data_IF_982968383827
#
_entry.id   IF_982968383827
#
_cell.length_a   1.000
_cell.length_b   1.000
_cell.length_c   1.000
_cell.angle_alpha   90.00
_cell.angle_beta   90.00
_cell.angle_gamma   90.00
#
_symmetry.space_group_name_H-M   'P 1'
#
loop_
_entity.id
_entity.type
_entity.pdbx_description
1 polymer ?
#
# COMPACT_ATOMS: atom_id res chain seq x y z
N UNK A 1 15.31 -27.68 9.84
CA UNK A 1 14.53 -26.21 10.26
C UNK A 1 15.80 -25.32 10.76
N UNK A 2 15.38 -24.40 9.70
CA UNK A 2 16.21 -22.75 10.32
C UNK A 2 16.35 -22.17 11.21
N UNK A 3 17.42 -22.57 11.78
CA UNK A 3 17.70 -22.08 12.90
C UNK A 3 18.26 -20.52 12.99
N UNK A 4 17.30 -19.54 13.05
CA UNK A 4 16.76 -18.26 13.43
C UNK A 4 17.64 -18.19 14.48
N UNK A 5 19.30 -16.95 13.75
CA UNK A 5 20.24 -16.04 14.78
C UNK A 5 19.88 -15.60 15.77
N UNK A 6 19.77 -15.25 17.09
CA UNK A 6 19.58 -14.92 17.85
C UNK A 6 18.90 -13.34 17.53
N UNK A 7 19.93 -12.47 16.85
CA UNK A 7 19.55 -11.49 15.79
C UNK A 7 18.29 -11.62 15.00
N UNK A 8 18.06 -12.47 14.74
CA UNK A 8 17.27 -12.85 13.53
C UNK A 8 15.59 -12.78 14.17
N UNK A 9 15.48 -13.39 15.32
CA UNK A 9 14.35 -13.34 16.25
C UNK A 9 14.21 -12.34 16.60
N UNK A 10 14.86 -11.54 17.39
CA UNK A 10 14.88 -10.41 17.74
C UNK A 10 14.25 -9.16 16.84
N UNK A 11 14.68 -9.23 15.54
CA UNK A 11 14.77 -8.63 14.46
C UNK A 11 13.42 -9.11 14.35
N UNK A 12 12.93 -10.24 14.15
CA UNK A 12 11.47 -10.60 13.69
C UNK A 12 10.55 -10.04 14.48
N UNK A 13 10.78 -10.02 15.98
CA UNK A 13 9.65 -10.05 17.15
C UNK A 13 9.90 -7.97 17.03
N UNK A 14 10.84 -7.46 16.83
CA UNK A 14 10.28 -5.85 16.96
C UNK A 14 9.05 -5.32 15.70
N UNK A 15 9.80 -6.54 14.49
CA UNK A 15 9.06 -5.63 13.12
C UNK A 15 7.17 -6.47 13.60
N UNK A 16 7.03 -7.51 14.56
CA UNK A 16 5.75 -8.24 14.85
C UNK A 16 4.79 -7.22 16.07
N UNK A 17 5.91 -6.58 16.50
CA UNK A 17 5.23 -5.53 17.48
C UNK A 17 5.24 -4.20 16.54
N UNK A 18 6.25 -3.55 15.92
CA UNK A 18 5.56 -2.75 15.11
C UNK A 18 4.35 -3.21 14.24
N UNK A 19 4.43 -4.25 13.91
CA UNK A 19 2.86 -4.41 13.34
C UNK A 19 1.74 -3.95 13.93
N UNK A 20 2.13 -4.73 15.65
CA UNK A 20 1.10 -4.83 16.14
C UNK A 20 0.35 -2.79 16.61
N UNK A 21 1.43 -2.11 16.96
CA UNK A 21 1.23 -0.89 16.95
C UNK A 21 0.80 -0.38 15.82
N UNK A 22 0.66 -0.51 14.65
CA UNK A 22 0.22 0.29 13.32
C UNK A 22 -1.00 -0.33 13.43
N UNK A 23 -1.73 -1.25 13.69
CA UNK A 23 -3.36 -2.26 14.20
C UNK A 23 -3.58 -1.61 15.08
N UNK A 24 -3.08 -0.88 16.22
CA UNK A 24 -3.65 -0.38 17.53
C UNK A 24 -3.99 0.82 17.40
N UNK A 25 -5.02 1.57 17.31
CA UNK A 25 -5.49 2.55 17.49
C UNK A 25 -4.92 3.52 18.61
N UNK A 26 -5.47 2.64 20.09
CA UNK A 26 -4.62 3.17 21.47
C UNK A 26 -3.74 3.36 21.47
N UNK A 27 -2.38 2.53 20.69
CA UNK A 27 -1.51 3.02 20.53
C UNK A 27 -0.75 4.29 19.79
N UNK A 28 -1.80 4.52 18.69
CA UNK A 28 -0.84 5.17 17.86
C UNK A 28 -1.70 6.88 18.49
N UNK A 29 -3.37 6.62 19.31
CA UNK A 29 -3.42 7.69 20.23
C UNK A 29 -2.44 8.30 21.59
N UNK A 30 -1.91 7.20 22.08
CA UNK A 30 -0.88 7.30 23.05
C UNK A 30 0.35 7.81 22.61
N UNK A 31 1.35 7.52 21.18
CA UNK A 31 2.07 8.03 21.18
C UNK A 31 1.75 8.38 19.50
N UNK A 32 1.44 9.54 19.03
CA UNK A 32 1.26 9.44 17.80
C UNK A 32 2.50 9.75 16.89
N UNK A 33 2.53 9.49 15.14
CA UNK A 33 3.75 9.94 14.66
C UNK A 33 3.69 11.24 14.86
N UNK A 34 5.09 12.01 14.54
CA UNK A 34 5.49 13.19 15.02
C UNK A 34 5.06 14.20 13.55
N UNK A 35 5.02 13.59 12.57
CA UNK A 35 4.53 14.34 11.19
C UNK A 35 3.71 13.83 10.55
N UNK A 36 3.30 13.64 9.25
CA UNK A 36 2.80 13.13 8.33
C UNK A 36 3.63 12.90 7.60
N UNK A 37 5.37 13.10 7.35
CA UNK A 37 6.38 12.27 6.97
C UNK A 37 6.33 11.00 7.75
N UNK A 38 6.36 11.01 9.04
CA UNK A 38 6.47 9.52 9.93
C UNK A 38 5.26 8.70 9.36
N UNK A 39 3.83 9.22 9.20
CA UNK A 39 2.69 8.61 8.30
C UNK A 39 2.91 8.00 7.17
N UNK A 40 3.89 8.63 6.06
CA UNK A 40 4.14 7.95 5.10
C UNK A 40 4.82 7.02 5.07
N UNK A 41 6.21 6.93 5.97
CA UNK A 41 6.95 5.77 6.17
C UNK A 41 6.12 4.60 6.27
N UNK A 42 5.25 4.88 7.87
CA UNK A 42 4.74 4.05 8.22
C UNK A 42 3.46 3.19 7.56
N UNK A 43 2.80 3.88 6.33
CA UNK A 43 1.91 2.78 5.67
C UNK A 43 3.01 2.27 4.55
N UNK A 44 4.30 2.61 4.16
CA UNK A 44 4.86 2.00 3.25
C UNK A 44 5.28 0.71 4.05
N UNK A 45 5.90 0.77 5.19
CA UNK A 45 6.04 -0.41 5.99
C UNK A 45 4.57 -1.52 6.73
N UNK A 46 3.47 -0.81 6.83
CA UNK A 46 2.01 -1.33 6.79
C UNK A 46 1.81 -2.44 5.57
N UNK A 47 1.88 -1.61 4.26
CA UNK A 47 2.26 -2.18 2.77
C UNK A 47 2.72 -3.63 3.04
N UNK A 48 3.94 -3.72 3.16
CA UNK A 48 5.22 -4.50 3.30
C UNK A 48 4.36 -5.73 4.40
N UNK A 49 3.87 -5.03 5.58
CA UNK A 49 3.76 -6.38 6.45
C UNK A 49 2.10 -6.87 6.37
N UNK A 50 1.74 -6.40 4.88
CA UNK A 50 0.18 -6.54 5.17
C UNK A 50 -0.88 -6.19 6.03
N UNK A 51 -0.76 -5.23 6.61
CA UNK A 51 -2.19 -4.47 7.52
C UNK A 51 -2.11 -3.08 6.64
N UNK A 52 -2.00 -2.65 5.86
CA UNK A 52 -1.94 -1.07 4.98
C UNK A 52 -3.46 -0.82 5.46
N UNK A 53 -4.51 -1.71 5.34
CA UNK A 53 -5.50 -1.02 5.35
C UNK A 53 -6.19 -0.70 7.09
N UNK A 54 -5.89 -1.69 8.07
CA UNK A 54 -5.81 -1.00 9.43
C UNK A 54 -5.09 0.29 9.86
N UNK A 55 -4.11 0.53 9.05
CA UNK A 55 -3.37 1.18 9.52
C UNK A 55 -3.64 2.81 8.78
N UNK A 56 -4.58 2.46 7.58
CA UNK A 56 -4.96 3.84 6.97
C UNK A 56 -5.99 3.93 7.73
N UNK A 57 -6.75 3.07 8.04
CA UNK A 57 -8.52 3.12 9.12
C UNK A 57 -7.75 4.32 10.51
N UNK A 58 -6.80 3.47 11.01
CA UNK A 58 -6.25 4.51 11.89
C UNK A 58 -5.80 5.78 11.88
N UNK A 59 -4.81 5.98 10.76
CA UNK A 59 -4.73 7.63 10.08
C UNK A 59 -6.02 7.93 10.26
N UNK A 60 -6.94 7.54 9.20
CA UNK A 60 -8.15 8.20 9.44
C UNK A 60 -9.21 8.42 10.57
N UNK A 61 -8.92 7.88 11.17
CA UNK A 61 -10.12 7.89 12.59
C UNK A 61 -8.79 8.89 13.49
N UNK A 62 -7.46 9.43 13.84
CA UNK A 62 -6.54 10.19 14.10
C UNK A 62 -6.91 10.96 13.45
N UNK A 63 -7.01 11.40 12.10
CA UNK A 63 -7.00 12.88 11.51
C UNK A 63 -8.64 13.57 12.17
N UNK A 64 -9.69 12.85 11.58
CA UNK A 64 -11.04 12.69 12.53
C UNK A 64 -11.19 13.72 13.74
N UNK A 65 -10.38 13.20 14.50
CA UNK A 65 -10.07 13.18 16.11
C UNK A 65 -9.56 14.82 16.23
N UNK A 66 -8.38 15.29 15.57
CA UNK A 66 -7.78 16.38 15.67
C UNK A 66 -8.19 17.41 15.11
N UNK A 67 -8.90 17.22 13.82
CA UNK A 67 -9.45 18.25 13.39
C UNK A 67 -8.33 19.25 12.28
N UNK A 68 -7.42 18.24 11.32
CA UNK A 68 -6.59 18.66 10.72
C UNK A 68 -7.34 18.41 9.39
N UNK A 69 -6.63 19.44 8.95
CA UNK A 69 -6.93 20.04 7.19
C UNK A 69 -6.79 18.94 6.27
N UNK A 70 -7.27 18.98 5.51
CA UNK A 70 -7.18 18.04 3.99
C UNK A 70 -5.61 17.99 3.54
N UNK A 71 -5.29 19.73 3.38
CA UNK A 71 -4.01 20.24 2.89
C UNK A 71 -3.00 19.32 3.81
N UNK A 72 -2.92 19.45 4.94
CA UNK A 72 -1.84 18.48 5.60
C UNK A 72 -1.11 17.60 4.86
N UNK A 73 -2.43 16.65 3.89
CA UNK A 73 -2.13 15.42 3.23
C UNK A 73 -1.09 15.23 1.84
N UNK A 74 -1.46 16.79 1.45
CA UNK A 74 -0.42 16.98 -0.55
C UNK A 74 0.80 17.37 0.28
N UNK A 75 1.23 17.29 1.44
CA UNK A 75 2.70 17.33 1.46
C UNK A 75 3.72 16.03 1.51
N UNK A 76 2.76 14.89 1.66
CA UNK A 76 3.05 13.42 1.47
C UNK A 76 2.22 12.94 0.87
N UNK A 77 3.08 12.49 -0.82
CA UNK A 77 2.39 11.31 -1.57
C UNK A 77 1.95 9.95 -1.29
N UNK A 78 2.63 9.70 -0.27
CA UNK A 78 2.04 8.13 0.62
C UNK A 78 0.96 8.09 1.16
N UNK A 79 0.88 9.62 2.49
CA UNK A 79 -0.32 9.37 2.87
C UNK A 79 -1.64 9.93 2.05
N UNK A 80 -1.42 10.84 0.67
CA UNK A 80 -2.65 11.31 -0.19
C UNK A 80 -2.76 9.73 -0.47
N UNK A 81 -2.12 8.77 -0.88
CA UNK A 81 -2.36 7.82 -1.91
C UNK A 81 -3.29 6.71 -0.72
N UNK A 82 -2.69 6.73 0.35
CA UNK A 82 -3.48 6.06 1.34
C UNK A 82 -5.08 6.69 1.58
N UNK A 83 -4.64 7.86 2.10
CA UNK A 83 -6.44 8.67 2.12
C UNK A 83 -7.15 8.06 0.93
N UNK A 84 -6.90 8.23 -0.38
CA UNK A 84 -7.55 7.93 -1.28
C UNK A 84 -8.13 6.37 -1.39
N UNK A 85 -7.73 5.31 -0.89
CA UNK A 85 -7.56 4.48 -1.16
C UNK A 85 -7.05 3.54 -2.18
N UNK A 86 -5.94 4.43 -2.43
CA UNK A 86 -4.76 3.51 -3.43
C UNK A 86 -4.49 2.11 -2.57
N UNK A 87 -3.76 1.55 -1.80
CA UNK A 87 -3.90 0.56 -1.07
C UNK A 87 -4.68 -0.70 -1.48
N UNK A 88 -6.25 -0.42 -1.58
CA UNK A 88 -7.16 -1.24 -1.96
C UNK A 88 -7.17 -1.59 -3.21
N UNK A 89 -7.26 -0.28 -4.22
CA UNK A 89 -6.94 -0.37 -5.66
C UNK A 89 -5.90 -0.96 -5.92
N UNK A 90 -4.32 -0.93 -5.26
CA UNK A 90 -3.40 -1.97 -5.81
C UNK A 90 -3.46 -3.67 -5.61
N UNK A 91 -4.02 -3.69 -4.30
CA UNK A 91 -4.47 -4.73 -4.01
C UNK A 91 -5.46 -5.65 -5.29
N UNK A 92 -6.77 -5.22 -5.35
CA UNK A 92 -7.45 -5.40 -6.34
C UNK A 92 -6.96 -5.59 -7.98
N UNK A 93 -6.00 -4.73 -7.75
CA UNK A 93 -5.32 -4.99 -9.25
C UNK A 93 -4.68 -6.42 -9.58
N UNK A 94 -3.69 -6.78 -7.93
CA UNK A 94 -3.38 -7.55 -7.79
C UNK A 94 -3.54 -9.21 -7.85
N UNK A 95 -4.80 -9.15 -7.18
CA UNK A 95 -5.63 -10.13 -7.54
C UNK A 95 -6.63 -10.34 -8.81
N UNK A 96 -7.13 -9.40 -9.43
CA UNK A 96 -7.09 -9.64 -11.13
C UNK A 96 -6.27 -10.16 -11.85
N UNK A 97 -4.53 -9.53 -11.66
CA UNK A 97 -3.88 -10.33 -12.44
C UNK A 97 -3.56 -11.54 -12.13
N UNK A 98 -3.12 -11.89 -10.64
CA UNK A 98 -3.11 -13.24 -10.31
C UNK A 98 -4.28 -14.13 -11.04
N UNK A 99 -5.32 -13.72 -10.86
CA UNK A 99 -6.72 -14.64 -11.47
C UNK A 99 -6.65 -14.82 -12.69
N UNK A 100 -6.44 -13.50 -14.00
CA UNK A 100 -5.51 -14.04 -15.33
C UNK A 100 -5.09 -14.86 -15.38
N UNK A 101 -4.56 -15.01 -14.70
CA UNK A 101 -2.98 -16.08 -15.02
C UNK A 101 -3.64 -17.52 -14.24
N UNK A 102 -4.58 -17.93 -13.73
CA UNK A 102 -4.68 -19.15 -13.39
C UNK A 102 -5.86 -19.64 -14.11
N UNK A 103 -6.63 -18.93 -15.07
CA UNK A 103 -7.56 -19.66 -16.20
C UNK A 103 -6.95 -19.33 -17.69
N UNK A 104 -5.54 -19.61 -17.74
CA UNK A 104 -5.23 -19.75 -18.94
C UNK A 104 -3.96 -21.18 -19.36
N UNK A 105 -4.89 -22.09 -19.18
CA UNK A 105 -4.56 -23.79 -19.88
C UNK A 105 -4.80 -23.02 -21.29
N UNK A 106 -4.08 -22.14 -21.80
CA UNK A 106 -3.98 -22.08 -23.11
C UNK A 106 -3.62 -20.12 -23.30
N UNK A 107 -2.06 -20.66 -24.23
CA UNK A 107 -1.24 -19.93 -25.28
C UNK A 107 -0.96 -17.99 -25.05
N UNK A 108 0.53 -18.44 -24.72
CA UNK A 108 1.13 -17.45 -24.96
C UNK A 108 1.54 -16.03 -24.63
N UNK A 109 2.84 -16.13 -23.68
CA UNK A 109 3.10 -14.68 -23.50
C UNK A 109 3.63 -14.33 -24.67
N UNK A 110 2.53 -13.01 -24.84
CA UNK A 110 2.66 -12.07 -25.77
C UNK A 110 3.15 -10.96 -25.30
N UNK A 111 4.12 -10.46 -25.26
CA UNK A 111 4.93 -8.75 -25.10
C UNK A 111 4.11 -7.78 -24.99
N UNK A 112 3.58 -6.93 -23.87
CA UNK A 112 3.02 -5.70 -23.66
C UNK A 112 4.04 -5.19 -24.94
N UNK A 113 4.12 -5.15 -25.93
CA UNK A 113 4.27 -4.52 -26.95
C UNK A 113 3.73 -2.24 -26.84
N UNK A 114 5.11 -1.81 -26.94
CA UNK A 114 5.08 -0.28 -26.72
C UNK A 114 4.04 0.13 -28.47
N UNK A 115 2.62 0.52 -27.59
CA UNK A 115 1.07 1.15 -28.61
C UNK A 115 2.08 2.01 -29.40
N UNK A 116 2.76 1.82 -30.55
CA UNK A 116 3.24 2.59 -31.75
C UNK A 116 2.26 3.69 -32.74
N UNK A 117 2.59 4.91 -32.66
CA UNK A 117 2.54 5.88 -33.85
C UNK A 117 1.89 5.50 -35.46
N UNK A 118 1.19 5.43 -35.53
CA UNK A 118 0.06 5.61 -37.24
C UNK A 118 -0.77 5.67 -37.55
N UNK A 119 -1.41 6.74 -38.09
CA UNK A 119 -0.78 7.16 -39.54
C UNK A 119 -1.22 6.81 -40.74
N UNK A 120 -2.16 7.12 -41.24
CA UNK A 120 -2.49 6.78 -42.38
C UNK A 120 -4.41 6.47 -42.44
N UNK A 121 -5.10 7.00 -42.32
CA UNK A 121 -4.94 7.73 -44.15
C UNK A 121 -5.99 6.63 -44.80
N UNK A 122 -7.42 7.30 -45.60
CA UNK A 122 -8.01 5.73 -46.98
C UNK A 122 -9.02 5.75 -46.14
N UNK A 123 -10.13 6.84 -46.92
CA UNK A 123 -11.74 6.45 -46.82
C UNK A 123 -12.69 5.07 -47.46
N UNK A 124 -13.74 5.01 -47.32
CA UNK A 124 -14.63 3.98 -48.21
C UNK A 124 -16.52 4.76 -47.72
N UNK A 125 -16.68 4.88 -49.04
CA UNK A 125 -17.96 5.17 -49.05
C UNK A 125 -18.10 7.04 -49.11
#
# INVERSE_FOLDING_TARGET
GGRWTKEGKEKHEKWKNFKKYLKDYSLIEQKPPASVQVWGRYLVYAAALGCADEATKNLKQYLNSHDVSDDYFNTSSAVSFAYYNGFAHVESSVYTFARSDSDSSGSGIGSAGSGGFGGGGGGTF
#
